data_IF_814911806793
#
_entry.id   IF_814911806793
#
_cell.length_a   1.000
_cell.length_b   1.000
_cell.length_c   1.000
_cell.angle_alpha   90.00
_cell.angle_beta   90.00
_cell.angle_gamma   90.00
#
_symmetry.space_group_name_H-M   'P 1'
#
loop_
_entity.id
_entity.type
_entity.pdbx_description
1 polymer ?
#
# COMPACT_ATOMS: atom_id res chain seq x y z
N UNK A 1 -3.12 -4.51 -0.64
CA UNK A 1 -3.36 -3.86 -2.05
C UNK A 1 -3.81 -2.82 -2.41
N UNK A 2 -2.86 -1.94 -3.23
CA UNK A 2 -3.22 -0.49 -3.17
C UNK A 2 -2.29 -0.17 -4.49
N UNK A 3 -3.15 0.49 -5.15
CA UNK A 3 -2.22 1.23 -6.54
C UNK A 3 -1.20 1.56 -6.39
N UNK A 4 -0.40 0.50 -7.15
CA UNK A 4 1.10 0.37 -7.56
C UNK A 4 1.28 1.43 -8.13
N UNK A 5 0.87 2.33 -8.46
CA UNK A 5 1.35 3.93 -8.80
C UNK A 5 1.76 4.67 -7.93
N UNK A 6 0.58 4.54 -7.23
CA UNK A 6 0.73 5.59 -5.85
C UNK A 6 1.64 5.09 -4.56
N UNK A 7 1.65 3.83 -5.15
CA UNK A 7 2.84 2.93 -3.86
C UNK A 7 4.42 3.14 -4.67
N UNK A 8 4.72 3.46 -5.79
CA UNK A 8 6.06 3.71 -6.21
C UNK A 8 6.35 5.13 -6.10
N UNK A 9 5.38 6.03 -6.07
CA UNK A 9 5.66 7.69 -5.61
C UNK A 9 5.88 7.72 -4.26
N UNK A 10 4.66 6.48 -3.49
CA UNK A 10 5.05 6.86 -1.85
C UNK A 10 6.46 6.33 -1.46
N UNK A 11 6.89 5.55 -1.90
CA UNK A 11 8.09 4.52 -1.61
C UNK A 11 9.46 5.48 -2.47
N UNK A 12 9.22 6.16 -3.52
CA UNK A 12 10.45 7.13 -3.85
C UNK A 12 10.64 8.43 -3.16
N UNK A 13 9.44 8.69 -2.54
CA UNK A 13 9.27 9.77 -1.56
C UNK A 13 10.33 9.48 -0.58
N UNK A 14 9.75 8.21 0.30
CA UNK A 14 10.37 7.68 1.72
C UNK A 14 12.08 7.75 1.32
N UNK A 15 12.20 7.39 0.00
CA UNK A 15 13.73 7.27 -0.32
C UNK A 15 14.18 8.23 -0.15
N UNK A 16 13.60 9.32 -0.69
CA UNK A 16 14.08 10.90 -0.93
C UNK A 16 14.31 11.54 0.22
N UNK A 17 13.47 11.33 1.11
CA UNK A 17 13.93 11.83 2.81
C UNK A 17 14.39 11.39 3.01
N UNK A 18 14.61 9.97 3.49
CA UNK A 18 15.47 9.31 3.97
C UNK A 18 17.18 9.88 3.83
N UNK A 19 17.43 9.71 2.20
CA UNK A 19 18.74 10.44 1.55
C UNK A 19 19.05 11.54 2.00
N UNK A 20 17.82 12.93 1.58
CA UNK A 20 17.89 14.27 2.50
C UNK A 20 18.07 14.37 3.96
N UNK A 21 18.07 13.47 4.60
CA UNK A 21 18.64 13.55 6.06
C UNK A 21 20.73 13.61 6.27
N UNK A 22 21.12 12.77 5.29
CA UNK A 22 22.76 12.56 4.67
C UNK A 22 23.02 13.26 4.05
N UNK A 23 22.24 13.66 2.82
CA UNK A 23 22.42 14.17 1.28
C UNK A 23 22.04 15.64 1.39
N UNK A 24 22.32 16.63 0.66
CA UNK A 24 21.80 17.47 0.20
C UNK A 24 21.66 17.04 -1.25
N UNK A 25 22.42 16.17 -1.98
CA UNK A 25 22.58 15.78 -3.55
C UNK A 25 21.54 14.29 -3.57
N UNK A 26 19.97 14.89 -3.66
CA UNK A 26 19.13 13.92 -3.44
C UNK A 26 18.22 14.05 -5.18
N UNK A 27 18.92 13.26 -6.06
CA UNK A 27 17.90 13.54 -7.62
C UNK A 27 16.57 12.47 -7.80
N UNK A 28 15.63 12.83 -7.47
CA UNK A 28 14.09 11.85 -7.65
C UNK A 28 13.99 11.67 -8.96
N UNK A 29 14.39 11.78 -9.42
CA UNK A 29 14.66 10.94 -10.92
C UNK A 29 15.29 9.54 -11.10
N UNK A 30 16.49 9.70 -10.32
CA UNK A 30 17.31 8.64 -9.93
C UNK A 30 16.79 7.39 -9.08
N UNK A 31 16.01 7.75 -8.28
CA UNK A 31 15.36 7.15 -7.44
C UNK A 31 14.21 6.51 -7.98
N UNK A 32 13.81 6.98 -8.69
CA UNK A 32 12.65 6.48 -9.41
C UNK A 32 12.63 5.45 -10.31
N UNK A 33 13.81 5.77 -11.62
CA UNK A 33 14.39 4.98 -12.16
C UNK A 33 14.77 3.43 -11.34
N UNK A 34 15.80 4.00 -10.36
CA UNK A 34 16.36 2.52 -9.29
C UNK A 34 15.08 1.40 -8.93
N UNK A 35 14.12 2.77 -8.39
CA UNK A 35 12.99 1.77 -7.86
C UNK A 35 11.83 0.88 -8.75
N UNK A 36 11.86 1.56 -10.03
CA UNK A 36 11.26 0.82 -10.80
C UNK A 36 11.66 -0.53 -11.83
N UNK A 37 13.44 -0.18 -11.04
CA UNK A 37 14.11 -1.33 -11.44
C UNK A 37 14.26 -2.88 -10.39
N UNK A 38 13.49 -1.85 -9.01
CA UNK A 38 14.42 -3.13 -7.78
C UNK A 38 13.30 -4.44 -7.79
N UNK A 39 13.81 -5.36 -6.95
CA UNK A 39 12.99 -6.37 -6.61
C UNK A 39 11.36 -5.71 -6.31
N UNK A 40 11.38 -5.03 -5.79
CA UNK A 40 9.33 -4.64 -5.33
C UNK A 40 8.82 -5.03 -6.56
N UNK A 41 9.25 -4.53 -7.18
CA UNK A 41 8.39 -4.31 -8.91
C UNK A 41 8.54 -5.94 -9.11
N UNK A 42 9.36 -6.38 -9.25
CA UNK A 42 9.73 -7.85 -9.78
C UNK A 42 8.44 -8.74 -8.93
N UNK A 43 8.87 -8.79 -7.61
CA UNK A 43 8.48 -9.82 -6.45
C UNK A 43 7.11 -9.77 -5.85
N UNK A 44 6.20 -8.59 -6.49
CA UNK A 44 4.76 -8.10 -6.24
C UNK A 44 3.80 -9.69 -6.61
N UNK A 45 3.94 -9.55 -8.02
CA UNK A 45 3.11 -10.87 -8.09
C UNK A 45 3.21 -11.96 -7.93
N UNK A 46 4.86 -12.61 -7.50
CA UNK A 46 5.50 -13.89 -7.29
C UNK A 46 4.87 -14.11 -5.79
N UNK A 47 4.85 -13.12 -5.11
CA UNK A 47 4.43 -12.71 -3.44
C UNK A 47 2.68 -13.77 -3.26
N UNK A 48 1.82 -12.74 -4.43
CA UNK A 48 0.63 -12.99 -4.03
C UNK A 48 0.49 -14.30 -4.45
N UNK A 49 0.99 -14.59 -5.77
CA UNK A 49 0.35 -15.88 -6.35
C UNK A 49 1.52 -17.13 -5.04
N UNK A 50 2.39 -16.87 -4.70
CA UNK A 50 2.74 -17.98 -3.61
C UNK A 50 2.22 -17.83 -2.32
N UNK A 51 1.05 -16.93 -1.88
CA UNK A 51 0.04 -16.96 -0.38
C UNK A 51 -0.93 -17.32 -0.93
N UNK A 52 -1.40 -17.71 -2.54
CA UNK A 52 -2.57 -18.28 -3.01
C UNK A 52 -2.68 -19.73 -2.97
N UNK A 53 -0.98 -20.32 -2.60
CA UNK A 53 -0.71 -21.68 -2.52
C UNK A 53 -1.04 -21.96 -1.24
N UNK A 54 -1.58 -21.29 -0.02
CA UNK A 54 -2.17 -21.56 1.09
C UNK A 54 -3.22 -22.20 0.98
N UNK A 55 -3.40 -23.19 2.14
CA UNK A 55 -4.77 -23.16 2.48
C UNK A 55 -5.86 -22.55 2.66
N UNK A 56 -7.32 -22.50 2.36
CA UNK A 56 -8.38 -21.47 2.68
C UNK A 56 -8.39 -20.62 4.22
N UNK A 57 -8.16 -19.24 4.41
CA UNK A 57 -8.66 -18.99 5.73
C UNK A 57 -6.88 -18.83 6.34
N UNK A 58 -5.87 -18.81 5.64
CA UNK A 58 -4.74 -18.60 6.05
C UNK A 58 -3.94 -16.81 5.82
N UNK A 59 -4.78 -16.41 4.88
CA UNK A 59 -4.51 -15.11 4.45
C UNK A 59 -6.01 -14.41 4.07
N UNK A 60 -5.98 -13.16 4.36
CA UNK A 60 -6.87 -12.06 4.05
C UNK A 60 -6.02 -10.40 3.27
N UNK A 61 -6.94 -10.66 1.94
CA UNK A 61 -6.57 -9.63 1.03
C UNK A 61 -7.06 -8.57 1.31
N UNK A 62 -6.73 -7.40 1.73
CA UNK A 62 -7.11 -6.05 2.33
C UNK A 62 -6.87 -5.23 1.49
N UNK A 63 -7.65 -4.72 1.17
CA UNK A 63 -7.08 -2.74 0.27
C UNK A 63 -7.41 -1.80 0.85
N UNK A 64 -5.90 -0.82 0.38
CA UNK A 64 -6.42 0.48 0.94
C UNK A 64 -7.57 0.93 0.72
N UNK A 65 -8.01 1.56 -0.53
CA UNK A 65 -9.43 1.80 -0.66
C UNK A 65 -10.41 1.40 0.62
N UNK A 66 -10.42 0.29 0.70
CA UNK A 66 -11.48 -0.23 1.66
C UNK A 66 -11.05 -0.26 2.82
N UNK A 67 -9.81 -0.33 3.50
CA UNK A 67 -9.56 -0.01 4.92
C UNK A 67 -9.20 1.52 4.95
N UNK A 68 -9.60 2.33 4.13
CA UNK A 68 -9.67 4.05 4.76
C UNK A 68 -11.15 4.39 4.40
N UNK A 69 -11.62 3.49 3.77
CA UNK A 69 -13.52 3.65 3.69
C UNK A 69 -13.98 3.20 5.12
N UNK A 70 -13.90 2.50 5.49
CA UNK A 70 -14.38 1.18 6.50
C UNK A 70 -13.42 0.23 7.23
N UNK A 71 -12.16 1.34 8.33
CA UNK A 71 -11.09 0.59 8.43
C UNK A 71 -11.48 -0.57 9.37
N UNK A 72 -12.82 -0.35 10.36
CA UNK A 72 -12.96 -1.15 11.38
C UNK A 72 -13.59 -2.31 11.01
N UNK A 73 -14.88 -2.35 10.18
CA UNK A 73 -15.24 -3.37 8.86
C UNK A 73 -14.46 -3.86 8.08
N UNK A 74 -13.46 -3.75 7.30
CA UNK A 74 -12.12 -4.11 6.83
C UNK A 74 -11.31 -5.23 7.49
N UNK A 75 -11.14 -4.72 8.70
CA UNK A 75 -10.32 -5.71 9.66
C UNK A 75 -11.55 -7.17 10.22
N UNK A 76 -12.31 -6.23 10.59
CA UNK A 76 -13.36 -7.24 11.06
C UNK A 76 -13.38 -8.83 10.02
N UNK A 77 -13.32 -8.14 8.67
CA UNK A 77 -13.71 -9.24 7.66
C UNK A 77 -12.14 -10.13 7.34
N UNK A 78 -11.30 -9.65 7.48
CA UNK A 78 -9.84 -10.31 7.89
C UNK A 78 -9.94 -10.88 8.93
N UNK A 79 -10.47 -11.02 10.23
CA UNK A 79 -10.74 -11.87 11.18
C UNK A 79 -11.13 -12.65 10.91
N UNK A 80 -13.11 -12.40 10.14
CA UNK A 80 -13.61 -13.97 9.77
C UNK A 80 -12.55 -14.47 8.58
N UNK A 81 -12.05 -14.44 7.71
CA UNK A 81 -11.13 -14.57 7.05
C UNK A 81 -10.57 -15.74 7.37
N UNK A 82 -9.48 -15.35 8.42
CA UNK A 82 -8.55 -15.64 9.13
C UNK A 82 -9.38 -16.76 10.07
N UNK A 83 -10.30 -17.35 10.67
CA UNK A 83 -10.90 -17.90 11.06
C UNK A 83 -10.86 -17.29 12.75
N UNK A 84 -10.83 -15.84 13.19
CA UNK A 84 -10.27 -15.29 14.63
C UNK A 84 -11.63 -14.53 14.87
N UNK A 85 -12.05 -15.12 16.39
CA UNK A 85 -12.60 -14.00 17.07
C UNK A 85 -12.15 -12.22 16.98
N UNK A 86 -13.22 -11.31 16.47
CA UNK A 86 -12.63 -9.80 17.13
C UNK A 86 -13.79 -9.50 17.95
N UNK A 87 -12.75 -9.28 19.28
CA UNK A 87 -14.17 -8.99 20.48
C UNK A 87 -14.54 -7.38 20.60
N UNK A 88 -15.30 -7.10 21.32
CA UNK A 88 -15.94 -6.04 22.13
C UNK A 88 -15.01 -4.94 22.29
N UNK A 89 -13.92 -5.51 22.55
CA UNK A 89 -13.25 -4.68 23.51
C UNK A 89 -11.71 -3.89 22.33
N UNK A 90 -11.68 -5.16 21.62
CA UNK A 90 -10.60 -4.93 20.25
C UNK A 90 -11.20 -4.04 19.32
N UNK A 91 -12.86 -3.67 19.29
CA UNK A 91 -13.42 -2.84 18.32
C UNK A 91 -13.66 -1.92 19.13
N UNK A 92 -13.84 -1.21 20.22
CA UNK A 92 -14.24 -0.16 20.68
C UNK A 92 -12.21 0.54 20.44
N UNK A 93 -11.16 -0.46 20.88
CA UNK A 93 -9.93 -0.04 21.06
C UNK A 93 -9.48 0.87 19.29
N UNK A 94 -9.97 0.17 18.43
CA UNK A 94 -9.77 0.70 16.90
C UNK A 94 -10.81 1.64 17.28
N UNK A 95 -11.82 2.02 17.36
CA UNK A 95 -12.62 3.50 16.98
C UNK A 95 -12.02 4.14 18.09
N UNK A 96 -11.34 4.18 19.10
CA UNK A 96 -11.26 4.87 19.95
C UNK A 96 -9.53 5.35 19.42
N UNK A 97 -8.64 4.85 18.78
CA UNK A 97 -7.74 4.86 17.98
C UNK A 97 -7.73 6.06 16.67
N UNK A 98 -8.78 5.64 15.78
CA UNK A 98 -9.49 6.30 15.00
C UNK A 98 -9.98 7.64 14.93
N UNK A 99 -10.05 7.88 16.28
CA UNK A 99 -11.10 8.83 16.78
C UNK A 99 -9.99 9.95 16.68
N UNK A 100 -9.05 9.57 18.20
CA UNK A 100 -7.70 10.24 18.37
C UNK A 100 -6.73 10.62 16.86
N UNK A 101 -6.63 9.86 15.76
CA UNK A 101 -6.28 10.27 14.75
C UNK A 101 -7.07 11.07 13.58
N UNK A 102 -8.35 11.10 13.58
CA UNK A 102 -8.54 12.40 13.18
C UNK A 102 -8.43 13.80 13.75
N UNK A 103 -8.35 13.84 14.75
CA UNK A 103 -7.43 14.89 15.96
C UNK A 103 -6.57 15.55 15.51
N UNK A 104 -5.75 14.63 14.92
CA UNK A 104 -4.32 14.91 14.56
C UNK A 104 -3.86 14.24 13.36
N UNK A 105 -4.26 14.89 12.17
CA UNK A 105 -4.07 14.63 11.00
C UNK A 105 -2.60 14.44 10.73
N UNK A 106 -2.24 13.40 10.04
CA UNK A 106 -0.90 13.23 9.74
C UNK A 106 -0.88 14.29 8.55
N UNK A 107 0.54 15.05 8.20
CA UNK A 107 1.13 16.07 7.15
C UNK A 107 0.48 15.23 6.13
N UNK A 108 -0.27 15.59 5.10
CA UNK A 108 -0.77 15.19 3.35
C UNK A 108 0.40 15.31 2.78
N UNK A 109 1.47 14.10 2.40
CA UNK A 109 2.98 14.49 1.78
C UNK A 109 2.32 14.23 0.35
N UNK A 110 2.07 15.00 -0.53
CA UNK A 110 1.51 15.33 -2.12
C UNK A 110 2.40 14.92 -2.62
N UNK A 111 2.85 13.99 -3.44
CA UNK A 111 3.57 13.31 -4.23
C UNK A 111 2.87 12.50 -5.57
N UNK A 112 3.15 12.95 -6.95
CA UNK A 112 3.12 12.40 -8.06
C UNK A 112 4.43 11.48 -8.47
N UNK A 113 4.05 10.54 -9.38
CA UNK A 113 4.38 9.57 -10.06
C UNK A 113 5.40 10.47 -10.96
N UNK A 114 5.31 11.72 -11.73
CA UNK A 114 6.18 12.64 -12.25
C UNK A 114 7.10 13.04 -11.48
N UNK A 115 7.12 13.65 -10.60
CA UNK A 115 8.18 13.72 -9.49
C UNK A 115 9.20 12.96 -9.50
N UNK A 116 9.06 11.45 -9.60
CA UNK A 116 10.24 10.58 -9.11
C UNK A 116 10.55 10.16 -11.12
N UNK A 117 10.07 11.00 -12.03
CA UNK A 117 10.34 10.39 -13.55
C UNK A 117 9.24 9.34 -13.89
N UNK A 118 8.36 8.69 -13.22
CA UNK A 118 7.51 7.95 -13.31
C UNK A 118 6.42 7.92 -14.44
N UNK A 119 5.68 6.84 -14.99
CA UNK A 119 4.35 6.88 -15.54
C UNK A 119 3.84 5.72 -15.16
N UNK A 120 2.60 6.64 -14.65
CA UNK A 120 1.49 6.18 -13.80
C UNK A 120 0.77 4.94 -14.65
N UNK A 121 0.93 5.28 -16.38
CA UNK A 121 0.53 4.18 -17.40
C UNK A 121 1.15 3.34 -17.56
N UNK A 122 2.56 3.23 -17.15
CA UNK A 122 3.38 2.49 -17.68
C UNK A 122 3.11 1.25 -16.35
N UNK A 123 3.27 2.07 -15.04
CA UNK A 123 3.10 1.12 -14.36
C UNK A 123 1.72 0.06 -14.46
N UNK A 124 0.21 0.96 -14.75
CA UNK A 124 -0.43 0.06 -14.50
C UNK A 124 -0.61 -1.01 -15.64
N UNK A 125 -0.03 -0.67 -17.17
CA UNK A 125 0.18 -1.64 -17.71
C UNK A 125 0.88 -2.78 -17.55
N UNK A 126 1.83 -2.47 -16.96
CA UNK A 126 2.96 -3.50 -16.05
C UNK A 126 2.24 -4.57 -14.96
N UNK A 127 1.17 -4.06 -13.96
CA UNK A 127 0.53 -4.45 -12.64
C UNK A 127 -0.67 -4.52 -13.46
N UNK A 128 -1.28 -4.99 -14.79
CA UNK A 128 -2.95 -4.59 -15.29
C UNK A 128 -3.49 -5.95 -15.10
N UNK A 129 -3.26 -7.08 -14.57
CA UNK A 129 -3.45 -8.55 -14.30
C UNK A 129 -3.65 -7.88 -12.77
N UNK A 130 -2.92 -7.67 -11.74
CA UNK A 130 -2.69 -7.41 -10.09
C UNK A 130 -3.93 -6.49 -9.83
N UNK A 131 -3.91 -4.70 -11.01
CA UNK A 131 -5.09 -4.01 -10.65
C UNK A 131 -6.25 -4.56 -10.44
N UNK A 132 -6.84 -5.64 -11.72
CA UNK A 132 -7.76 -5.81 -12.08
C UNK A 132 -7.95 -6.87 -11.05
N UNK A 133 -7.39 -7.77 -10.90
CA UNK A 133 -7.76 -9.01 -9.58
C UNK A 133 -7.97 -7.96 -8.81
N UNK A 134 -7.50 -7.38 -7.75
CA UNK A 134 -7.58 -6.34 -6.69
C UNK A 134 -8.39 -5.43 -6.66
N UNK A 135 -9.20 -4.54 -8.10
CA UNK A 135 -9.77 -3.87 -8.11
C UNK A 135 -9.54 -2.40 -8.50
N UNK A 136 -8.24 -2.10 -8.44
CA UNK A 136 -7.64 -1.46 -7.82
C UNK A 136 -7.53 0.33 -8.32
N UNK A 137 -7.85 0.32 -9.75
CA UNK A 137 -8.74 0.74 -10.53
C UNK A 137 -10.05 1.13 -10.83
N UNK A 138 -10.20 2.06 -10.41
CA UNK A 138 -11.87 2.82 -11.16
C UNK A 138 -11.84 3.94 -11.30
#
# INVERSE_FOLDING_TARGET
>A
HRDPAETLSSISSLHAYARSVFSTDVEAKSIGAELSDSYMTRLLEPAVAAVDRLPAGRVSHVRAPDLSRDPVGTIADAYRTLGMELGNDARTAMHGYLREKREKPAPHHVHGTEGFGLDAGVIHERFASYCARFELLR
#
